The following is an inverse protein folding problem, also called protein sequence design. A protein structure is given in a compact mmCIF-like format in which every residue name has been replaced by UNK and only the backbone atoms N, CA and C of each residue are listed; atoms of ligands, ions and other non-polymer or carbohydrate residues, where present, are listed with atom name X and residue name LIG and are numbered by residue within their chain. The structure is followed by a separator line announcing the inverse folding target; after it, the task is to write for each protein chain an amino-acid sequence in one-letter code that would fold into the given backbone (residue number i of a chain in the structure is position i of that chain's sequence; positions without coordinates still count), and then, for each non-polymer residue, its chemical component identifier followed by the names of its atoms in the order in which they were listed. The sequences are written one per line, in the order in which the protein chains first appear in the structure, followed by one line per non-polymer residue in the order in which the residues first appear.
data_IF_013537138905
#
_entry.id   IF_013537138905
#
_cell.length_a   1.000
_cell.length_b   1.000
_cell.length_c   1.000
_cell.angle_alpha   90.00
_cell.angle_beta   90.00
_cell.angle_gamma   90.00
#
_symmetry.space_group_name_H-M   'P 1'
#
loop_
_entity.id
_entity.type
_entity.pdbx_description
1 polymer ?
#
# COMPACT_ATOMS: atom_id res chain seq x y z
N UNK A 1 25.05 7.02 10.63
CA UNK A 1 23.97 7.05 11.55
C UNK A 1 23.20 5.81 11.24
N UNK A 2 23.17 4.41 11.75
CA UNK A 2 22.43 3.46 11.13
C UNK A 2 21.23 3.31 11.60
N UNK A 3 20.43 3.24 10.62
CA UNK A 3 18.58 2.90 10.87
C UNK A 3 18.50 2.03 11.87
N UNK A 4 18.04 2.14 12.49
CA UNK A 4 17.11 0.75 13.65
C UNK A 4 16.45 0.12 12.74
N UNK A 5 16.29 -1.33 12.36
CA UNK A 5 15.35 -1.90 11.90
C UNK A 5 14.12 -1.91 12.67
N UNK A 6 12.93 -1.57 12.36
CA UNK A 6 11.42 -1.53 13.07
C UNK A 6 10.94 -2.74 13.24
N UNK A 7 10.63 -2.89 14.83
CA UNK A 7 10.27 -3.50 15.07
C UNK A 7 8.89 -4.03 14.70
N UNK A 8 7.84 -5.31 14.45
CA UNK A 8 6.79 -5.58 14.47
C UNK A 8 5.31 -4.46 15.33
N UNK A 9 5.94 -4.03 16.53
CA UNK A 9 5.08 -3.22 17.33
C UNK A 9 4.80 -1.97 16.57
N UNK A 10 6.50 -1.31 16.72
CA UNK A 10 6.61 -0.18 15.95
C UNK A 10 5.45 0.14 14.55
N UNK A 11 5.77 -1.55 13.49
CA UNK A 11 5.21 -1.36 12.38
C UNK A 11 4.03 -1.08 12.30
N UNK A 12 2.95 -2.12 13.37
CA UNK A 12 1.59 -1.74 13.66
C UNK A 12 1.21 -0.63 13.89
N UNK A 13 1.66 -0.12 14.43
CA UNK A 13 1.47 1.26 15.33
C UNK A 13 1.82 2.43 13.85
N UNK A 14 2.55 2.62 13.29
CA UNK A 14 2.74 3.14 12.14
C UNK A 14 1.59 2.90 11.44
N UNK A 15 1.30 1.48 10.80
CA UNK A 15 0.08 1.34 9.94
C UNK A 15 -1.04 1.49 10.50
N UNK A 16 -1.69 2.24 11.92
CA UNK A 16 -2.51 2.28 12.54
C UNK A 16 -2.44 3.97 12.65
N UNK A 17 -1.51 4.61 12.96
CA UNK A 17 -0.62 6.49 12.50
C UNK A 17 -1.31 6.49 11.06
N UNK A 18 -1.06 5.64 9.78
CA UNK A 18 -1.01 6.11 8.34
C UNK A 18 -2.65 5.81 8.39
N UNK A 19 -3.16 4.45 8.50
CA UNK A 19 -4.84 4.44 8.38
C UNK A 19 -5.68 5.58 8.89
N UNK A 20 -5.04 5.99 9.88
CA UNK A 20 -6.07 7.23 11.13
C UNK A 20 -5.87 8.25 9.71
N UNK A 21 -4.72 8.91 9.63
CA UNK A 21 -4.75 10.39 8.80
C UNK A 21 -5.09 9.71 7.71
N UNK A 22 -5.19 8.84 6.49
CA UNK A 22 -6.06 8.44 5.24
C UNK A 22 -7.38 8.86 5.61
N UNK A 23 -8.13 8.41 7.06
CA UNK A 23 -9.45 8.40 7.08
C UNK A 23 -10.01 9.56 7.73
N UNK A 24 -8.96 10.74 8.12
CA UNK A 24 -9.15 12.17 8.17
C UNK A 24 -8.94 12.91 7.10
N UNK A 25 -8.11 12.72 5.88
CA UNK A 25 -7.94 13.45 4.75
C UNK A 25 -8.90 12.69 3.57
N UNK A 26 -9.17 11.69 3.85
CA UNK A 26 -10.49 11.19 2.71
C UNK A 26 -11.93 11.09 3.25
N UNK A 27 -12.01 11.54 4.30
CA UNK A 27 -13.51 11.54 5.54
C UNK A 27 -14.16 10.50 5.19
N UNK A 28 -13.02 9.35 5.50
CA UNK A 28 -12.97 7.58 5.51
C UNK A 28 -13.36 7.23 6.71
N UNK A 29 -13.73 6.01 7.01
CA UNK A 29 -13.89 4.90 7.80
C UNK A 29 -13.73 3.46 7.40
N UNK A 30 -12.08 3.72 7.41
CA UNK A 30 -11.32 2.17 7.11
C UNK A 30 -10.89 1.69 8.32
N UNK A 31 -10.91 0.61 8.23
CA UNK A 31 -10.79 -0.93 9.16
C UNK A 31 -9.39 -2.10 8.32
N UNK A 32 -8.82 -2.73 9.33
CA UNK A 32 -8.11 -3.69 8.94
C UNK A 32 -8.84 -4.45 8.66
N UNK A 33 -8.94 -5.67 7.23
CA UNK A 33 -10.19 -6.65 7.37
C UNK A 33 -9.62 -7.37 6.42
N UNK A 34 -9.83 -8.82 6.57
CA UNK A 34 -9.23 -10.11 6.29
C UNK A 34 -10.83 -10.44 5.07
N UNK A 35 -10.37 -10.67 4.18
CA UNK A 35 -10.97 -10.54 2.84
C UNK A 35 -10.71 -11.72 1.56
N UNK A 36 -11.61 -12.18 0.99
CA UNK A 36 -10.96 -13.49 -0.38
C UNK A 36 -12.41 -12.81 -1.08
N UNK A 37 -11.50 -12.53 -2.19
CA UNK A 37 -11.63 -12.17 -4.07
C UNK A 37 -12.98 -13.44 -4.03
N UNK A 38 -13.23 -14.66 -3.77
CA UNK A 38 -14.48 -14.99 -4.02
C UNK A 38 -14.23 -16.25 -2.65
N UNK A 39 -15.15 -16.87 -2.25
CA UNK A 39 -14.99 -17.98 -1.46
C UNK A 39 -14.36 -18.93 -1.23
N UNK A 40 -13.98 -19.62 -2.42
CA UNK A 40 -13.22 -20.81 -2.43
C UNK A 40 -11.60 -20.01 -2.28
N UNK A 41 -11.17 -18.61 -2.68
CA UNK A 41 -9.65 -17.88 -2.46
C UNK A 41 -9.44 -18.00 -0.81
N UNK A 42 -8.50 -17.57 -0.84
CA UNK A 42 -7.37 -17.56 0.20
C UNK A 42 -8.22 -15.79 0.93
N UNK A 43 -7.91 -15.93 1.78
CA UNK A 43 -8.25 -14.50 2.68
C UNK A 43 -6.69 -13.82 2.13
N UNK A 44 -6.39 -12.49 2.40
CA UNK A 44 -6.07 -11.47 2.36
C UNK A 44 -6.31 -10.33 3.17
N UNK A 45 -5.44 -9.92 3.90
CA UNK A 45 -5.71 -8.73 4.67
C UNK A 45 -5.69 -7.50 4.17
N UNK A 46 -6.45 -6.85 3.95
CA UNK A 46 -6.30 -5.49 3.66
C UNK A 46 -6.27 -4.56 4.85
N UNK A 47 -5.46 -3.49 5.02
CA UNK A 47 -5.56 -2.11 6.02
C UNK A 47 -6.47 -1.29 5.54
N UNK A 48 -6.47 -1.17 4.60
CA UNK A 48 -7.74 -0.13 4.15
C UNK A 48 -8.60 -1.26 3.76
N UNK A 49 -9.92 -1.11 4.39
CA UNK A 49 -11.25 -1.32 3.81
C UNK A 49 -12.45 -0.55 4.41
N UNK A 50 -12.78 0.19 3.88
CA UNK A 50 -14.21 0.56 3.76
C UNK A 50 -15.56 0.44 2.81
N UNK A 51 -16.78 -0.73 2.85
CA UNK A 51 -17.60 -1.24 2.16
C UNK A 51 -18.10 -0.27 1.27
N UNK A 52 -18.00 -0.39 -0.40
CA UNK A 52 -18.53 -0.03 -1.06
C UNK A 52 -17.38 1.67 -1.31
N UNK A 53 -16.16 1.61 -0.71
CA UNK A 53 -15.72 3.12 -0.93
C UNK A 53 -14.22 2.79 -0.88
N UNK A 54 -13.47 2.12 0.13
CA UNK A 54 -11.93 2.10 -0.82
C UNK A 54 -11.77 0.41 -0.14
N UNK A 55 -10.41 -0.47 -0.62
CA UNK A 55 -10.13 -1.23 -0.79
C UNK A 55 -8.71 -0.89 -0.58
N UNK A 56 -7.65 -1.81 0.21
CA UNK A 56 -5.77 -1.02 0.30
C UNK A 56 -5.41 -1.59 1.04
N UNK A 57 -3.70 -1.72 0.45
CA UNK A 57 -2.54 -1.94 2.08
C UNK A 57 -1.69 -1.07 2.03
N UNK A 58 -1.14 -0.92 3.18
CA UNK A 58 -0.15 -0.05 3.66
C UNK A 58 1.54 -0.69 3.69
N UNK A 59 2.00 -0.23 2.61
CA UNK A 59 3.62 -1.02 2.42
C UNK A 59 4.41 -0.28 3.00
N UNK A 60 5.20 -0.38 4.07
CA UNK A 60 6.15 0.82 4.83
C UNK A 60 7.77 0.33 4.26
N UNK A 61 8.14 -0.79 3.51
CA UNK A 61 8.86 -0.98 3.05
C UNK A 61 9.87 -0.12 1.66
N UNK A 62 11.32 0.15 2.01
CA UNK A 62 12.14 1.05 1.38
C UNK A 62 12.41 0.33 -0.20
N UNK A 63 12.20 1.28 -1.03
CA UNK A 63 13.03 0.25 -2.05
C UNK A 63 14.25 -0.20 -2.17
N UNK A 64 14.97 0.25 -1.44
CA UNK A 64 16.66 -0.15 -1.04
C UNK A 64 16.72 -0.69 0.18
N UNK A 65 17.62 -1.22 0.58
CA UNK A 65 18.24 -1.46 1.80
C UNK A 65 19.26 -0.38 2.03
N UNK A 66 19.62 -0.27 3.68
CA UNK A 66 20.44 0.28 4.42
C UNK A 66 21.88 0.74 3.42
N UNK A 67 22.42 -0.52 2.87
CA UNK A 67 23.53 -0.83 2.28
C UNK A 67 23.27 -0.20 0.43
N UNK A 68 22.36 0.35 0.10
CA UNK A 68 21.83 0.30 -1.34
C UNK A 68 21.63 -0.75 -2.15
N UNK A 69 21.26 -1.87 -1.76
CA UNK A 69 21.10 -2.60 -2.52
C UNK A 69 19.38 -3.25 -2.77
N UNK A 70 18.54 -3.43 -3.93
CA UNK A 70 17.55 -3.77 -4.09
C UNK A 70 17.14 -4.58 -2.74
N UNK A 71 16.03 -3.95 -1.81
CA UNK A 71 14.42 -4.51 -1.04
C UNK A 71 14.17 -5.44 -1.98
N UNK A 72 14.33 -6.83 -2.12
CA UNK A 72 13.44 -7.38 -3.04
C UNK A 72 12.34 -8.15 -2.37
N UNK A 73 12.51 -8.54 -1.11
CA UNK A 73 11.13 -8.66 -0.15
C UNK A 73 10.39 -7.62 -0.28
N UNK A 74 10.73 -6.18 0.22
CA UNK A 74 9.86 -5.03 0.18
C UNK A 74 9.14 -5.45 -0.92
N UNK A 75 9.82 -5.66 -2.08
CA UNK A 75 9.43 -4.99 -3.83
C UNK A 75 8.34 -6.33 -3.95
N UNK A 76 8.75 -7.35 -3.13
CA UNK A 76 7.47 -9.13 -3.91
C UNK A 76 6.73 -8.25 -2.83
N UNK A 77 6.25 -7.78 -1.45
CA UNK A 77 5.42 -8.22 -0.83
C UNK A 77 4.16 -6.44 -1.62
N UNK A 78 4.75 -5.27 -1.77
CA UNK A 78 4.09 -4.46 -2.75
C UNK A 78 3.82 -5.10 -4.29
N UNK A 79 4.44 -5.76 -4.63
CA UNK A 79 3.77 -6.73 -6.10
C UNK A 79 2.67 -7.58 -5.65
N UNK A 80 2.45 -8.37 -4.90
CA UNK A 80 2.13 -9.39 -3.96
C UNK A 80 0.34 -8.17 -3.57
N UNK A 81 0.31 -6.65 -3.11
CA UNK A 81 -0.51 -6.24 -2.75
C UNK A 81 -1.30 -5.76 -4.11
N UNK A 82 -0.41 -5.35 -5.02
CA UNK A 82 -0.96 -5.04 -6.37
C UNK A 82 -1.92 -5.86 -7.32
N UNK A 83 -1.47 -7.24 -6.66
CA UNK A 83 -1.95 -8.47 -7.52
C UNK A 83 -3.31 -8.79 -6.69
N UNK A 84 -3.45 -8.48 -5.09
CA UNK A 84 -4.64 -8.98 -4.68
C UNK A 84 -5.09 -7.92 -4.84
N UNK A 85 -5.12 -6.85 -5.10
CA UNK A 85 -6.14 -5.16 -5.60
C UNK A 85 -7.03 -5.82 -7.09
N UNK A 86 -5.94 -5.99 -7.86
CA UNK A 86 -6.01 -6.39 -9.40
C UNK A 86 -7.33 -7.31 -9.23
N UNK A 87 -7.13 -8.46 -8.13
CA UNK A 87 -7.77 -9.79 -7.87
C UNK A 87 -9.34 -9.14 -7.58
N UNK A 88 -9.57 -8.04 -7.11
CA UNK A 88 -10.78 -8.17 -6.03
C UNK A 88 -11.90 -7.26 -6.71
N UNK A 89 -12.94 -7.65 -6.88
CA UNK A 89 -14.18 -7.58 -7.69
C UNK A 89 -14.91 -6.39 -7.32
N UNK A 90 -15.07 -6.08 -6.10
CA UNK A 90 -15.82 -5.06 -5.65
C UNK A 90 -15.75 -3.86 -6.73
N UNK A 91 -16.74 -2.81 -5.90
CA UNK A 91 -16.67 -1.66 -6.62
C UNK A 91 -15.57 -0.45 -6.11
N UNK A 92 -15.11 -0.74 -4.69
CA UNK A 92 -13.94 0.48 -4.01
C UNK A 92 -13.21 0.68 -4.59
N UNK A 93 -12.79 1.96 -4.74
CA UNK A 93 -11.54 2.34 -4.90
C UNK A 93 -10.55 1.30 -4.99
N UNK A 94 -9.45 1.13 -5.17
CA UNK A 94 -8.01 0.57 -4.57
C UNK A 94 -7.33 1.41 -4.36
N UNK A 95 -6.47 1.33 -3.29
CA UNK A 95 -5.16 2.60 -3.01
C UNK A 95 -4.30 1.61 -2.38
N UNK A 96 -3.29 1.91 -2.55
CA UNK A 96 -1.88 1.00 -2.49
C UNK A 96 -1.24 2.47 -1.50
N UNK A 97 -0.80 2.17 -0.37
CA UNK A 97 0.04 3.38 0.49
C UNK A 97 1.02 2.92 0.89
N UNK A 98 2.15 3.69 0.26
CA UNK A 98 3.08 3.47 0.49
C UNK A 98 4.30 4.49 1.22
N UNK A 99 5.37 4.08 1.70
CA UNK A 99 6.06 4.98 2.85
C UNK A 99 7.20 5.11 2.24
N UNK A 100 7.74 5.02 0.69
CA UNK A 100 8.80 5.58 0.28
C UNK A 100 8.90 6.14 -1.28
N UNK A 101 9.11 6.84 -1.67
CA UNK A 101 8.79 7.45 -2.79
C UNK A 101 9.63 6.86 -4.03
N UNK A 102 10.51 6.25 -3.80
CA UNK A 102 11.74 5.56 -4.48
C UNK A 102 11.15 4.30 -4.66
N UNK A 103 10.25 3.75 -3.59
CA UNK A 103 9.01 2.51 -4.47
C UNK A 103 7.95 2.71 -4.93
N UNK A 104 7.66 3.65 -4.63
CA UNK A 104 6.47 4.56 -5.86
C UNK A 104 7.07 4.51 -7.24
N UNK A 105 7.98 5.66 -7.39
CA UNK A 105 9.14 5.75 -8.73
C UNK A 105 9.19 3.91 -9.13
N UNK A 106 9.55 2.85 -8.89
CA UNK A 106 9.91 1.93 -9.02
C UNK A 106 8.71 1.42 -9.45
N UNK A 107 7.46 1.31 -8.80
CA UNK A 107 6.27 0.31 -9.17
C UNK A 107 5.90 1.14 -10.77
N UNK A 108 5.91 2.85 -10.85
CA UNK A 108 5.52 2.87 -11.94
C UNK A 108 6.08 2.66 -13.52
N UNK A 109 7.58 2.71 -12.56
CA UNK A 109 8.26 1.89 -13.85
C UNK A 109 8.15 0.30 -14.59
N UNK A 110 8.32 0.18 -13.31
CA UNK A 110 7.59 -2.17 -13.07
C UNK A 110 6.48 -2.30 -13.92
N UNK A 111 5.43 -1.45 -13.93
CA UNK A 111 4.16 -1.87 -14.72
C UNK A 111 3.35 -0.70 -15.24
N UNK A 112 4.72 0.05 -16.16
CA UNK A 112 4.08 1.42 -17.00
C UNK A 112 3.35 0.97 -18.23
N UNK A 113 3.84 -0.10 -18.94
CA UNK A 113 3.21 -1.54 -19.87
C UNK A 113 2.39 -2.52 -19.78
N UNK A 114 1.52 -2.50 -18.03
CA UNK A 114 1.01 -3.40 -17.98
C UNK A 114 -0.58 -3.37 -18.08
N UNK A 115 -1.31 -3.87 -18.02
CA UNK A 115 -2.93 -3.43 -18.00
C UNK A 115 -3.69 -4.28 -17.35
N UNK A 116 -4.30 -3.73 -16.26
CA UNK A 116 -4.77 -3.69 -15.04
C UNK A 116 -6.32 -3.76 -15.33
N UNK A 117 -6.96 -4.98 -14.48
CA UNK A 117 -8.56 -4.77 -14.60
C UNK A 117 -9.32 -3.42 -13.92
N UNK A 118 -8.92 -3.37 -13.38
CA UNK A 118 -9.37 -1.95 -12.22
C UNK A 118 -7.84 -1.01 -11.89
N UNK A 119 -8.13 0.75 -11.82
CA UNK A 119 -7.38 1.42 -11.26
C UNK A 119 -7.25 0.78 -10.10
N UNK A 120 -5.71 1.13 -9.72
CA UNK A 120 -5.01 0.90 -8.76
C UNK A 120 -4.35 2.72 -8.32
N UNK A 121 -4.78 3.33 -7.61
CA UNK A 121 -4.05 4.39 -6.93
C UNK A 121 -3.08 4.32 -5.74
N UNK A 122 -1.91 4.58 -6.29
CA UNK A 122 -0.72 4.62 -5.57
C UNK A 122 -0.08 5.84 -4.17
N UNK A 123 -0.30 6.22 -3.72
CA UNK A 123 -0.29 7.21 -3.04
C UNK A 123 1.00 7.15 -1.94
N UNK A 124 2.04 8.15 -1.76
CA UNK A 124 3.34 8.25 -0.85
C UNK A 124 2.85 8.61 0.62
N UNK A 125 2.74 8.50 1.69
CA UNK A 125 3.19 9.16 2.82
C UNK A 125 4.23 8.93 3.27
N UNK A 126 4.48 10.88 3.73
CA UNK A 126 5.92 10.37 4.28
C UNK A 126 6.06 10.28 6.09
N UNK A 127 6.86 9.75 6.60
CA UNK A 127 6.75 8.93 7.91
C UNK A 127 6.94 9.94 9.01
N UNK A 128 7.40 11.17 9.00
CA UNK A 128 7.84 11.86 9.88
C UNK A 128 6.58 13.34 10.24
N UNK A 129 6.63 14.03 8.58
CA UNK A 129 5.03 14.47 9.03
C UNK A 129 3.52 13.89 8.52
N UNK A 130 3.23 12.83 8.01
CA UNK A 130 1.79 11.75 7.67
C UNK A 130 1.22 12.91 6.61
N UNK A 131 1.86 12.77 5.97
CA UNK A 131 1.13 14.24 4.72
C UNK A 131 1.52 12.92 3.52
N UNK A 132 0.89 13.60 2.68
CA UNK A 132 0.66 13.09 1.39
C UNK A 132 1.65 13.55 0.57
N UNK A 133 2.90 12.80 -0.06
CA UNK A 133 4.05 13.48 -0.89
C UNK A 133 4.12 13.14 -1.93
N UNK A 134 4.38 13.61 -3.33
CA UNK A 134 4.38 13.38 -4.37
C UNK A 134 3.22 13.62 -4.69
N UNK A 135 2.74 13.26 -6.05
CA UNK A 135 1.81 13.08 -7.23
C UNK A 135 1.58 11.51 -7.01
N UNK A 136 0.16 11.19 -6.95
CA UNK A 136 -0.11 9.87 -7.15
C UNK A 136 -0.06 9.07 -8.02
N UNK A 137 0.43 7.80 -8.22
CA UNK A 137 0.20 6.87 -9.44
C UNK A 137 -1.08 6.36 -9.90
N UNK A 138 -1.23 6.00 -10.73
CA UNK A 138 -2.73 5.60 -11.44
C UNK A 138 -1.68 4.20 -12.58
N UNK A 139 -1.75 2.98 -11.71
CA UNK A 139 -1.79 2.03 -12.43
C UNK A 139 -3.19 1.55 -13.22
N UNK A 140 -3.39 1.47 -14.59
CA UNK A 140 -4.22 1.11 -15.27
C UNK A 140 -4.01 0.20 -16.45
#
# INVERSE_FOLDING_TARGET
MGQVAMNMSEKLDLEEVIRTNFNKIYNASTEKKELSPSKTASKHEFDIYEKGKYIGGINSSKRLTSTGNNNTGGQDRVSSEILWLSLWKGKEKRILILTDLGMQEYIRKKYKDWEFPYNIEVICFDEQTLCIVGEAVILQ
#
